data_IF_102424578056
#
_entry.id   IF_102424578056
#
_cell.length_a   1.000
_cell.length_b   1.000
_cell.length_c   1.000
_cell.angle_alpha   90.00
_cell.angle_beta   90.00
_cell.angle_gamma   90.00
#
_symmetry.space_group_name_H-M   'P 1'
#
loop_
_entity.id
_entity.type
_entity.pdbx_description
1 polymer ?
#
# COMPACT_ATOMS: atom_id res chain seq x y z
N UNK A 1 -23.98 47.34 -22.90
CA UNK A 1 -25.08 46.02 -23.21
C UNK A 1 -24.48 45.15 -24.50
N UNK A 2 -23.32 44.60 -23.59
CA UNK A 2 -22.39 43.28 -24.29
C UNK A 2 -21.78 42.46 -23.19
N UNK A 3 -22.93 42.54 -22.40
CA UNK A 3 -22.24 41.70 -20.96
C UNK A 3 -23.22 40.46 -20.75
N UNK A 4 -24.82 40.38 -21.44
CA UNK A 4 -25.51 39.10 -21.02
C UNK A 4 -25.81 38.43 -22.26
N UNK A 5 -24.84 38.40 -23.18
CA UNK A 5 -24.91 36.99 -23.72
C UNK A 5 -23.66 36.09 -23.97
N UNK A 6 -23.21 35.95 -22.45
CA UNK A 6 -22.03 35.21 -22.09
C UNK A 6 -22.49 34.36 -21.41
N UNK A 7 -24.05 34.34 -20.83
CA UNK A 7 -24.17 33.15 -19.84
C UNK A 7 -24.84 32.67 -20.14
N UNK A 8 -25.65 32.59 -21.20
CA UNK A 8 -26.30 31.52 -22.19
C UNK A 8 -26.13 30.25 -22.56
N UNK A 9 -24.32 30.06 -22.83
CA UNK A 9 -23.91 29.32 -23.45
C UNK A 9 -22.84 28.29 -22.53
N UNK A 10 -23.01 28.62 -21.26
CA UNK A 10 -22.73 27.92 -19.88
C UNK A 10 -23.41 26.80 -19.61
N UNK A 11 -24.51 26.87 -19.84
CA UNK A 11 -25.51 25.43 -19.30
C UNK A 11 -26.23 24.69 -20.50
N UNK A 12 -25.69 24.89 -22.21
CA UNK A 12 -25.63 23.97 -23.26
C UNK A 12 -25.78 23.09 -22.43
N UNK A 13 -26.19 21.83 -22.38
CA UNK A 13 -25.95 20.67 -22.02
C UNK A 13 -25.17 19.68 -23.31
N UNK A 14 -23.91 19.60 -22.81
CA UNK A 14 -23.35 18.49 -23.52
C UNK A 14 -24.01 17.40 -23.91
N UNK A 15 -23.96 16.78 -25.33
CA UNK A 15 -24.31 15.84 -25.32
C UNK A 15 -23.95 14.55 -24.62
N UNK A 16 -24.45 14.00 -23.69
CA UNK A 16 -23.57 12.35 -23.48
C UNK A 16 -23.26 11.67 -24.54
N UNK A 17 -21.85 11.23 -24.37
CA UNK A 17 -21.08 10.59 -25.42
C UNK A 17 -20.96 9.42 -24.78
N UNK A 18 -22.37 8.58 -25.25
CA UNK A 18 -22.38 6.94 -24.47
C UNK A 18 -20.91 6.14 -25.21
N UNK A 19 -20.16 5.92 -24.87
CA UNK A 19 -19.93 4.74 -25.55
C UNK A 19 -20.64 3.87 -26.12
N UNK A 20 -20.23 3.35 -27.72
CA UNK A 20 -20.57 2.37 -28.85
C UNK A 20 -20.51 1.73 -28.53
N UNK A 21 -19.43 0.86 -27.70
CA UNK A 21 -18.70 0.00 -27.59
C UNK A 21 -18.43 -0.64 -26.29
N UNK A 22 -18.59 -1.76 -25.41
CA UNK A 22 -17.92 -2.44 -23.94
C UNK A 22 -16.16 -2.32 -24.21
N UNK A 23 -15.67 -1.59 -23.94
CA UNK A 23 -14.27 -1.92 -23.61
C UNK A 23 -14.20 -3.26 -23.02
N UNK A 24 -13.65 -4.61 -23.88
CA UNK A 24 -13.19 -5.48 -23.42
C UNK A 24 -12.48 -5.37 -22.13
N UNK A 25 -12.38 -6.36 -21.10
CA UNK A 25 -11.53 -6.29 -19.74
C UNK A 25 -10.44 -6.83 -19.98
N UNK A 26 -9.37 -6.88 -20.10
CA UNK A 26 -8.21 -7.42 -20.35
C UNK A 26 -8.13 -8.57 -18.98
N UNK A 27 -8.42 -9.66 -18.22
CA UNK A 27 -7.47 -10.40 -17.42
C UNK A 27 -6.08 -9.86 -16.85
N UNK A 28 -6.26 -10.45 -15.60
CA UNK A 28 -4.76 -9.83 -14.89
C UNK A 28 -4.11 -11.60 -14.86
N UNK A 29 -3.14 -12.07 -15.94
CA UNK A 29 -2.41 -12.85 -16.23
C UNK A 29 -1.91 -13.41 -15.20
N UNK A 30 -2.00 -15.35 -14.63
CA UNK A 30 -1.19 -15.98 -13.67
C UNK A 30 0.03 -15.71 -13.42
N UNK A 31 0.40 -15.17 -11.96
CA UNK A 31 1.98 -14.50 -11.73
C UNK A 31 1.88 -13.46 -12.15
N UNK A 32 1.04 -12.70 -12.69
CA UNK A 32 1.43 -10.83 -12.73
C UNK A 32 0.39 -10.18 -11.66
N UNK A 33 -0.29 -10.97 -10.82
CA UNK A 33 -1.18 -10.41 -10.03
C UNK A 33 -0.22 -9.47 -9.45
N UNK A 34 -0.43 -8.20 -8.94
CA UNK A 34 0.42 -7.15 -8.01
C UNK A 34 0.13 -7.99 -6.57
N UNK A 35 1.39 -7.56 -5.82
CA UNK A 35 1.02 -8.04 -4.19
C UNK A 35 1.31 -6.96 -3.63
N UNK A 36 1.80 -6.04 -3.62
CA UNK A 36 2.27 -4.57 -2.91
C UNK A 36 1.81 -3.48 -3.27
N UNK A 37 1.21 -2.93 -2.69
CA UNK A 37 1.33 -0.92 -2.63
C UNK A 37 2.78 -0.22 -2.38
N UNK A 38 3.56 -0.49 -2.54
CA UNK A 38 4.42 0.18 -1.95
C UNK A 38 4.93 1.19 -1.99
N UNK A 39 4.49 2.52 -3.26
CA UNK A 39 4.75 3.59 -3.62
C UNK A 39 3.16 4.09 -2.81
N UNK A 40 3.42 5.65 -3.02
CA UNK A 40 1.76 6.25 -2.96
C UNK A 40 1.09 6.37 -4.39
N UNK A 41 1.48 6.14 -5.31
CA UNK A 41 0.98 6.11 -6.38
C UNK A 41 0.99 4.64 -6.96
N UNK A 42 0.90 3.47 -6.09
CA UNK A 42 0.95 2.24 -6.24
C UNK A 42 2.50 2.09 -7.01
N UNK A 43 2.93 2.30 -8.17
CA UNK A 43 4.01 1.88 -8.75
C UNK A 43 4.67 3.49 -8.67
N UNK A 44 6.03 3.20 -9.29
CA UNK A 44 7.13 4.54 -9.78
C UNK A 44 6.62 5.38 -10.78
N UNK A 45 5.73 4.93 -11.82
CA UNK A 45 5.21 5.54 -12.65
C UNK A 45 3.78 6.56 -11.74
N UNK A 46 2.91 6.00 -10.99
CA UNK A 46 2.26 6.62 -10.18
C UNK A 46 0.68 6.82 -11.14
N UNK A 47 0.50 5.77 -11.77
CA UNK A 47 -0.29 5.26 -12.82
C UNK A 47 -1.72 5.11 -11.62
N UNK A 48 -1.37 4.77 -10.24
CA UNK A 48 -2.26 4.10 -9.03
C UNK A 48 -3.42 2.98 -9.53
N UNK A 49 -2.97 2.09 -10.73
CA UNK A 49 -3.33 0.76 -11.40
C UNK A 49 -2.74 -0.16 -10.58
N UNK A 50 -4.24 -1.40 -10.11
CA UNK A 50 -3.80 -2.46 -9.65
C UNK A 50 -4.09 -3.35 -10.27
N UNK A 51 -2.50 -4.32 -10.84
CA UNK A 51 -3.11 -5.66 -11.15
C UNK A 51 -3.57 -6.43 -10.51
N UNK A 52 -5.26 -6.58 -10.30
CA UNK A 52 -6.00 -7.71 -9.60
C UNK A 52 -7.34 -7.29 -10.50
N UNK A 53 -7.79 -8.42 -10.58
CA UNK A 53 -9.13 -8.67 -10.80
C UNK A 53 -9.96 -9.12 -10.39
N UNK A 54 -9.77 -9.87 -9.01
CA UNK A 54 -10.94 -10.58 -8.45
C UNK A 54 -12.36 -9.96 -7.82
N UNK A 55 -11.95 -8.56 -7.89
CA UNK A 55 -13.05 -7.63 -7.69
C UNK A 55 -13.36 -6.80 -9.25
N UNK A 56 -14.68 -7.27 -9.51
CA UNK A 56 -15.17 -6.57 -10.76
C UNK A 56 -16.25 -6.33 -10.93
N UNK A 57 -16.69 -5.29 -11.89
CA UNK A 57 -18.26 -4.92 -12.49
C UNK A 57 -19.31 -6.09 -12.31
N UNK A 58 -18.67 -7.06 -12.38
CA UNK A 58 -20.20 -8.25 -11.98
C UNK A 58 -20.07 -8.92 -10.50
N UNK A 59 -18.92 -8.55 -9.66
CA UNK A 59 -19.38 -8.57 -8.04
C UNK A 59 -19.08 -7.70 -7.12
N UNK A 60 -18.82 -6.53 -7.91
CA UNK A 60 -18.44 -5.35 -6.57
C UNK A 60 -19.51 -5.06 -6.09
N UNK A 61 -20.98 -5.29 -6.28
CA UNK A 61 -22.21 -5.17 -5.54
C UNK A 61 -22.26 -6.33 -4.07
N UNK A 62 -21.24 -6.89 -4.36
CA UNK A 62 -21.17 -8.17 -3.07
C UNK A 62 -20.74 -7.96 -2.00
N UNK A 63 -19.89 -6.73 -2.21
CA UNK A 63 -18.75 -5.86 -0.82
C UNK A 63 -18.86 -5.65 0.14
N UNK A 64 -18.46 -6.69 1.39
CA UNK A 64 -19.01 -6.22 2.76
C UNK A 64 -17.58 -5.43 3.27
N UNK A 65 -17.67 -4.84 4.18
CA UNK A 65 -16.72 -4.49 5.23
C UNK A 65 -16.15 -5.54 5.90
N UNK A 66 -14.47 -5.88 5.38
CA UNK A 66 -13.90 -6.85 5.99
C UNK A 66 -13.34 -6.77 7.39
N UNK A 67 -12.97 -5.21 7.87
CA UNK A 67 -12.90 -4.82 9.40
C UNK A 67 -13.23 -3.44 9.09
N UNK A 68 -13.17 -2.55 10.28
CA UNK A 68 -12.85 -1.32 10.77
C UNK A 68 -11.41 -0.97 11.97
N UNK A 69 -10.47 -0.48 11.54
CA UNK A 69 -9.60 0.26 12.22
C UNK A 69 -9.52 1.50 12.67
N UNK A 70 -9.70 2.04 14.02
CA UNK A 70 -9.57 3.44 14.43
C UNK A 70 -8.25 4.16 14.88
N UNK A 71 -7.43 4.90 13.44
CA UNK A 71 -6.93 5.75 14.02
C UNK A 71 -6.32 6.28 15.53
N UNK A 72 -7.07 6.34 15.92
CA UNK A 72 -7.61 7.29 17.24
C UNK A 72 -7.31 8.89 17.31
N UNK A 73 -6.66 9.24 16.55
CA UNK A 73 -6.14 10.82 16.00
C UNK A 73 -6.93 11.36 14.84
N UNK A 74 -7.77 12.08 15.64
CA UNK A 74 -9.55 13.00 15.39
C UNK A 74 -8.62 14.51 14.87
N UNK A 75 -8.93 14.77 13.10
CA UNK A 75 -8.34 15.88 12.70
C UNK A 75 -9.31 17.37 13.64
N UNK A 76 -8.99 18.04 13.96
CA UNK A 76 -9.21 19.26 14.85
C UNK A 76 -8.63 20.47 14.27
N UNK A 77 -9.69 20.88 13.61
CA UNK A 77 -9.00 22.36 13.02
C UNK A 77 -9.27 23.36 14.13
N UNK A 78 -8.32 24.19 13.83
CA UNK A 78 -8.53 25.74 14.47
C UNK A 78 -8.83 26.90 13.88
N UNK A 79 -9.24 26.62 12.51
CA UNK A 79 -8.96 27.24 11.42
C UNK A 79 -7.83 27.32 10.49
N UNK A 80 -7.05 26.54 10.87
CA UNK A 80 -5.52 26.44 10.25
C UNK A 80 -5.58 25.35 9.30
N UNK A 81 -6.63 24.40 9.48
CA UNK A 81 -6.15 23.38 8.40
C UNK A 81 -6.50 21.85 9.27
N UNK A 82 -7.00 20.71 9.21
CA UNK A 82 -6.82 19.40 9.56
C UNK A 82 -7.80 18.54 9.13
N UNK A 83 -6.40 17.36 8.50
CA UNK A 83 -7.38 16.47 7.41
C UNK A 83 -6.77 15.30 7.19
N UNK A 84 -7.73 13.99 7.13
CA UNK A 84 -6.89 12.68 6.84
C UNK A 84 -6.96 13.31 4.99
N UNK A 85 -5.67 12.56 4.86
CA UNK A 85 -5.35 12.83 3.19
C UNK A 85 -4.58 11.68 2.70
N UNK A 86 -4.33 10.29 4.07
CA UNK A 86 -3.28 9.61 3.82
C UNK A 86 -3.64 8.33 2.81
N UNK A 87 -2.94 8.28 1.86
CA UNK A 87 -3.10 6.86 0.68
C UNK A 87 -1.88 5.57 1.38
N UNK A 88 -2.82 5.04 2.23
CA UNK A 88 -1.57 3.90 2.49
C UNK A 88 -1.01 2.97 2.19
N UNK A 89 0.30 2.27 2.77
CA UNK A 89 1.19 1.35 1.56
C UNK A 89 0.69 0.65 1.98
N UNK A 90 0.60 -0.89 1.69
CA UNK A 90 0.51 -2.14 2.34
C UNK A 90 1.44 -3.17 1.26
N UNK A 91 2.77 -3.87 2.33
CA UNK A 91 4.10 -4.06 2.12
C UNK A 91 3.93 -5.86 2.53
N UNK A 92 3.45 -6.71 1.72
CA UNK A 92 3.37 -8.00 2.54
C UNK A 92 1.73 -8.24 3.41
N UNK A 93 2.33 -8.66 4.65
CA UNK A 93 1.10 -8.72 5.36
C UNK A 93 0.78 -7.68 6.19
N UNK A 94 1.33 -6.11 5.51
CA UNK A 94 1.48 -5.05 6.61
C UNK A 94 0.70 -4.29 5.95
N UNK A 95 0.03 -3.62 6.35
CA UNK A 95 -0.48 -2.03 6.34
C UNK A 95 -0.43 -0.75 7.10
N UNK A 96 0.67 -0.08 6.37
CA UNK A 96 1.13 1.21 7.21
C UNK A 96 0.15 2.67 6.67
N UNK A 97 0.00 3.20 7.55
CA UNK A 97 -0.60 4.48 7.84
C UNK A 97 -0.21 5.72 8.53
N UNK A 98 -0.16 6.67 7.70
CA UNK A 98 0.01 7.76 8.75
C UNK A 98 -1.06 8.79 8.62
N UNK A 99 -1.40 9.60 9.87
CA UNK A 99 -2.03 10.68 10.32
C UNK A 99 -1.99 12.08 10.51
N UNK A 100 -2.86 12.89 10.61
CA UNK A 100 -2.35 14.04 10.99
C UNK A 100 -1.70 14.49 11.41
N UNK A 101 -1.79 14.20 13.15
CA UNK A 101 -0.65 14.49 13.97
C UNK A 101 0.35 13.59 13.36
N UNK A 102 1.32 13.27 12.17
CA UNK A 102 2.17 12.78 12.33
C UNK A 102 2.49 11.35 12.92
N UNK A 103 1.59 10.51 13.27
CA UNK A 103 1.36 9.47 13.95
C UNK A 103 1.60 7.89 12.54
N UNK A 104 2.75 7.32 12.33
CA UNK A 104 2.48 5.94 11.71
C UNK A 104 1.85 4.63 12.46
N UNK A 105 0.76 4.13 11.91
CA UNK A 105 0.62 2.83 12.25
C UNK A 105 0.88 1.97 11.41
N UNK A 106 1.31 0.49 12.14
CA UNK A 106 1.38 -0.55 11.13
C UNK A 106 -0.20 -1.86 11.40
N UNK A 107 -0.76 -1.73 10.70
CA UNK A 107 -1.51 -2.80 10.68
C UNK A 107 -1.25 -4.27 9.80
N UNK A 108 -2.29 -4.63 10.78
CA UNK A 108 -2.18 -6.24 10.16
C UNK A 108 -2.56 -6.48 8.83
N UNK A 109 -2.86 -6.45 7.88
CA UNK A 109 -3.66 -6.47 6.80
C UNK A 109 -5.08 -7.08 6.68
N UNK A 110 -5.14 -8.20 7.26
CA UNK A 110 -6.22 -9.56 6.88
C UNK A 110 -7.28 -9.07 8.30
N UNK A 111 -6.97 -8.26 9.83
CA UNK A 111 -7.45 -7.93 10.83
C UNK A 111 -7.47 -6.73 11.18
N UNK A 112 -6.92 -5.82 10.54
CA UNK A 112 -7.36 -4.77 11.04
C UNK A 112 -6.26 -4.00 12.47
N UNK A 113 -5.45 -5.24 12.91
CA UNK A 113 -4.97 -5.05 14.40
C UNK A 113 -3.73 -4.10 14.35
N UNK A 114 -3.68 -3.53 15.14
CA UNK A 114 -2.41 -2.68 15.32
C UNK A 114 -0.90 -3.32 15.23
N UNK A 115 -0.29 -3.49 14.76
CA UNK A 115 1.02 -4.43 15.15
C UNK A 115 1.84 -3.24 16.37
N UNK A 116 2.03 -2.42 15.46
CA UNK A 116 2.65 -0.85 16.32
C UNK A 116 2.31 0.03 16.01
N UNK A 117 2.97 1.09 16.62
CA UNK A 117 2.70 2.80 16.41
C UNK A 117 3.65 3.53 16.56
N UNK A 118 4.66 4.47 16.01
CA UNK A 118 5.46 5.27 16.28
C UNK A 118 4.49 7.10 16.58
N UNK A 119 4.92 8.02 17.24
CA UNK A 119 4.78 9.24 17.53
C UNK A 119 5.36 10.08 17.16
N UNK A 120 5.46 10.91 16.03
CA UNK A 120 7.19 11.75 15.91
C UNK A 120 6.77 13.01 17.30
N UNK A 121 5.79 12.88 17.84
CA UNK A 121 5.52 14.09 18.27
C UNK A 121 6.04 15.63 17.98
N UNK A 122 5.82 15.64 17.02
CA UNK A 122 5.99 16.71 15.84
C UNK A 122 4.48 17.43 15.63
N UNK A 123 5.20 19.21 15.75
CA UNK A 123 3.50 19.71 15.79
C UNK A 123 3.90 20.63 14.46
N UNK A 124 3.01 20.90 13.86
CA UNK A 124 2.78 22.07 12.71
C UNK A 124 1.75 23.13 12.95
N UNK A 125 2.00 24.47 12.91
CA UNK A 125 1.01 25.32 13.22
C UNK A 125 -0.28 25.39 12.38
N UNK A 126 -0.26 24.95 10.90
CA UNK A 126 -1.41 25.13 10.21
C UNK A 126 -1.26 23.57 9.53
N UNK A 127 -2.21 23.04 8.47
CA UNK A 127 -2.71 22.18 7.70
C UNK A 127 -2.15 20.86 8.35
N UNK A 128 -2.60 20.16 9.25
CA UNK A 128 -2.54 18.69 10.01
C UNK A 128 -2.93 17.61 8.78
N UNK A 129 -1.99 17.10 8.46
CA UNK A 129 -2.46 16.47 7.34
C UNK A 129 -1.00 15.37 6.88
N UNK A 130 -1.13 14.38 6.99
CA UNK A 130 -0.18 13.49 6.31
C UNK A 130 -1.04 12.73 4.59
N UNK A 131 0.02 12.93 3.80
CA UNK A 131 -0.69 12.39 2.50
C UNK A 131 0.25 11.28 1.75
N UNK A 132 0.66 10.04 2.87
CA UNK A 132 1.25 9.13 2.61
C UNK A 132 2.92 8.99 3.20
N UNK A 133 3.47 7.66 3.00
CA UNK A 133 4.43 7.04 3.90
C UNK A 133 5.43 7.21 2.38
N UNK A 134 6.84 6.56 2.51
CA UNK A 134 7.97 5.62 1.66
C UNK A 134 8.37 4.49 2.45
N UNK A 135 8.44 3.83 1.46
CA UNK A 135 9.39 2.40 1.95
C UNK A 135 10.19 2.54 1.22
N UNK A 136 11.39 1.81 2.32
CA UNK A 136 12.81 1.42 1.46
C UNK A 136 12.88 0.25 2.10
N UNK A 137 13.23 -0.64 0.83
CA UNK A 137 14.08 -1.90 1.80
C UNK A 137 15.57 -1.95 1.75
N UNK A 138 16.12 -2.39 3.35
CA UNK A 138 17.73 -2.83 3.11
C UNK A 138 18.05 -3.85 3.14
N UNK A 139 18.09 -3.93 1.44
CA UNK A 139 18.62 -5.45 1.22
C UNK A 139 19.58 -5.91 2.15
N UNK A 140 20.41 -5.25 2.19
CA UNK A 140 22.09 -5.79 3.03
C UNK A 140 20.83 -6.09 4.59
N UNK A 141 20.20 -5.37 5.09
CA UNK A 141 20.06 -5.81 7.09
C UNK A 141 19.39 -6.91 6.46
N UNK A 142 18.28 -7.07 5.22
CA UNK A 142 17.28 -8.37 5.07
C UNK A 142 17.87 -9.60 5.25
N UNK A 143 18.92 -9.60 4.29
CA UNK A 143 19.93 -10.92 3.73
C UNK A 143 21.22 -11.05 5.53
N UNK A 144 21.19 -9.88 6.26
CA UNK A 144 21.78 -10.13 7.36
C UNK A 144 20.91 -11.42 8.31
N UNK A 145 19.79 -10.72 8.17
CA UNK A 145 18.40 -11.34 9.14
C UNK A 145 18.14 -12.58 8.54
N UNK A 146 18.08 -13.00 7.77
CA UNK A 146 17.68 -14.24 7.01
C UNK A 146 19.17 -15.06 7.37
N UNK A 147 20.72 -14.71 6.81
CA UNK A 147 21.35 -15.38 7.29
C UNK A 147 21.67 -15.58 9.27
N UNK A 148 21.12 -14.59 9.86
CA UNK A 148 21.10 -15.10 11.59
C UNK A 148 19.75 -16.11 11.68
N UNK A 149 18.53 -15.69 11.06
CA UNK A 149 17.65 -17.24 11.25
C UNK A 149 18.13 -18.07 10.48
N UNK A 150 19.08 -18.67 9.55
CA UNK A 150 19.26 -19.62 8.76
C UNK A 150 20.52 -20.04 9.86
N UNK A 151 21.14 -19.38 10.29
CA UNK A 151 22.84 -19.41 10.79
C UNK A 151 22.05 -20.01 12.14
N UNK A 152 21.16 -20.16 12.74
CA UNK A 152 20.34 -20.54 14.20
C UNK A 152 19.72 -22.44 13.73
N UNK A 153 19.68 -22.68 12.50
CA UNK A 153 19.73 -23.95 12.28
C UNK A 153 20.67 -24.81 11.17
N UNK A 154 21.84 -24.64 11.65
CA UNK A 154 23.04 -25.82 11.41
C UNK A 154 22.80 -26.91 12.36
N UNK A 155 22.30 -28.25 11.99
CA UNK A 155 22.44 -29.36 13.17
C UNK A 155 23.91 -29.37 13.11
N UNK A 156 24.50 -29.83 14.52
CA UNK A 156 26.08 -30.08 14.18
C UNK A 156 25.98 -31.37 13.81
N UNK A 157 26.73 -31.76 12.67
CA UNK A 157 27.09 -32.54 12.07
C UNK A 157 28.70 -32.30 12.29
N UNK A 158 29.14 -33.45 13.62
CA UNK A 158 30.07 -33.77 13.49
C UNK A 158 31.22 -34.46 12.51
N UNK A 159 32.22 -33.87 11.81
CA UNK A 159 32.66 -34.67 10.49
C UNK A 159 32.77 -36.16 10.84
N UNK A 160 32.07 -37.62 10.49
CA UNK A 160 33.00 -38.59 10.34
C UNK A 160 33.92 -38.77 9.70
N UNK A 161 35.47 -39.08 10.32
CA UNK A 161 36.63 -39.42 9.75
C UNK A 161 36.81 -41.12 9.30
N UNK A 162 36.36 -40.70 7.83
CA UNK A 162 36.71 -41.91 7.17
C UNK A 162 37.71 -42.07 6.44
N UNK A 163 39.42 -42.00 6.70
CA UNK A 163 40.04 -42.51 6.06
C UNK A 163 40.17 -44.09 5.83
N UNK A 164 39.86 -43.99 4.45
CA UNK A 164 40.09 -45.74 4.22
C UNK A 164 41.86 -45.87 3.08
N UNK A 165 42.37 -46.43 3.73
CA UNK A 165 43.81 -46.51 2.74
C UNK A 165 44.15 -47.25 1.51
N UNK A 166 44.96 -46.68 0.51
CA UNK A 166 45.08 -47.28 -0.36
C UNK A 166 44.81 -48.35 -0.85
N UNK A 167 44.75 -48.97 -1.76
CA UNK A 167 45.28 -50.08 -2.05
C UNK A 167 46.81 -50.27 -2.67
N UNK A 168 47.97 -51.56 -2.71
CA UNK A 168 48.53 -51.94 -3.29
C UNK A 168 48.48 -53.30 -4.11
N UNK A 169 48.91 -52.89 -5.67
CA UNK A 169 49.21 -54.06 -6.55
C UNK A 169 48.82 -55.49 -6.23
#
# INVERSE_FOLDING_TARGET
MALAVSFGWMFKSAPLVSATEAVPVKPVAPGEQQKNWAHWGNTTHGDRFAALDQINKQNVNQLQVAWVAHTGDIPQSNGSGAEDQNTPLQIGDTLYVCTPYSKVLALDVDSGKEKWRYDSKSSSPNWQRCRGLGYYEDSRANRASVRHAAGRLLPSSVPADHRRPPDRH
#
